data_IF_867857867718
#
_entry.id   IF_867857867718
#
_cell.length_a   1.000
_cell.length_b   1.000
_cell.length_c   1.000
_cell.angle_alpha   90.00
_cell.angle_beta   90.00
_cell.angle_gamma   90.00
#
_symmetry.space_group_name_H-M   'P 1'
#
loop_
_entity.id
_entity.type
_entity.pdbx_description
1 polymer ?
#
# COMPACT_ATOMS: atom_id res chain seq x y z
N UNK A 1 -12.77 20.81 -15.33
CA UNK A 1 -11.68 19.72 -13.68
C UNK A 1 -12.01 18.38 -14.82
N UNK A 2 -10.58 18.17 -15.04
CA UNK A 2 -9.81 16.90 -15.77
C UNK A 2 -10.29 15.62 -15.15
N UNK A 3 -10.99 14.92 -15.25
CA UNK A 3 -11.09 12.94 -14.94
C UNK A 3 -10.19 12.00 -14.93
N UNK A 4 -9.93 11.70 -13.87
CA UNK A 4 -8.82 10.29 -13.89
C UNK A 4 -9.08 9.30 -14.52
N UNK A 5 -8.46 8.98 -15.50
CA UNK A 5 -8.75 7.91 -16.92
C UNK A 5 -8.33 6.38 -16.36
N UNK A 6 -7.27 6.62 -15.52
CA UNK A 6 -6.72 5.33 -15.00
C UNK A 6 -5.86 5.65 -13.39
N UNK A 7 -5.74 4.24 -13.10
CA UNK A 7 -4.80 4.06 -12.09
C UNK A 7 -4.00 3.13 -12.36
N UNK A 8 -2.38 3.63 -11.68
CA UNK A 8 -1.06 2.61 -11.64
C UNK A 8 -0.69 2.54 -10.36
N UNK A 9 -0.52 0.96 -10.18
CA UNK A 9 -0.05 0.91 -9.10
C UNK A 9 1.42 0.41 -8.68
N UNK A 10 2.38 0.88 -8.07
CA UNK A 10 3.79 0.52 -8.30
C UNK A 10 3.81 -0.34 -6.80
N UNK A 11 3.66 -1.88 -7.10
CA UNK A 11 3.89 -2.54 -6.30
C UNK A 11 5.33 -3.14 -5.75
N UNK A 12 5.67 -3.82 -4.77
CA UNK A 12 7.08 -4.42 -4.37
C UNK A 12 6.42 -5.97 -4.33
N UNK A 13 5.68 -6.51 -4.58
CA UNK A 13 5.29 -7.86 -4.50
C UNK A 13 5.19 -8.80 -3.17
N UNK A 14 4.65 -7.23 -1.83
CA UNK A 14 4.60 -7.85 -1.01
C UNK A 14 2.73 -7.90 -0.76
N UNK A 15 2.09 -8.42 -0.22
CA UNK A 15 0.86 -8.74 -0.42
C UNK A 15 0.44 -7.44 0.57
N UNK A 16 0.92 -7.01 2.03
CA UNK A 16 0.10 -6.30 2.94
C UNK A 16 0.23 -4.97 2.18
N UNK A 17 1.59 -4.38 1.41
CA UNK A 17 2.33 -3.10 0.58
C UNK A 17 0.58 -3.19 -0.43
N UNK A 18 0.98 -4.25 -1.25
CA UNK A 18 0.00 -4.27 -2.80
C UNK A 18 -1.74 -4.04 -2.08
N UNK A 19 -2.05 -4.64 -0.92
CA UNK A 19 -3.55 -4.40 -0.63
C UNK A 19 -3.96 -3.08 -0.11
N UNK A 20 -2.76 -2.68 0.61
CA UNK A 20 -2.93 -0.89 1.00
C UNK A 20 -3.21 0.01 -0.25
N UNK A 21 -2.59 -0.46 -1.28
CA UNK A 21 -2.67 0.48 -2.87
C UNK A 21 -4.47 -0.11 -3.04
N UNK A 22 -4.42 -1.30 -3.16
CA UNK A 22 -5.83 -2.10 -3.62
C UNK A 22 -7.22 -1.11 -3.15
N UNK A 23 -6.78 -1.41 -1.59
CA UNK A 23 -7.69 -0.81 -0.76
C UNK A 23 -8.40 0.67 -0.76
N UNK A 24 -7.11 1.71 -1.26
CA UNK A 24 -7.55 2.74 -1.67
C UNK A 24 -8.39 3.26 -2.75
N UNK A 25 -7.62 2.24 -3.95
CA UNK A 25 -8.51 2.37 -5.31
C UNK A 25 -9.81 2.14 -5.36
N UNK A 26 -9.96 0.54 -4.68
CA UNK A 26 -11.26 0.50 -4.57
C UNK A 26 -12.56 1.09 -3.69
N UNK A 27 -11.75 2.00 -2.68
CA UNK A 27 -12.45 2.89 -2.08
C UNK A 27 -12.58 4.16 -2.58
N UNK A 28 -11.88 4.49 -3.99
CA UNK A 28 -12.16 5.42 -5.21
C UNK A 28 -12.66 5.03 -6.12
N UNK A 29 -13.30 4.03 -6.31
CA UNK A 29 -13.96 3.48 -7.39
C UNK A 29 -13.16 2.72 -8.48
N UNK A 30 -11.61 3.16 -8.63
CA UNK A 30 -11.34 2.29 -9.37
C UNK A 30 -10.78 0.90 -9.62
N UNK A 31 -11.14 0.32 -8.76
CA UNK A 31 -10.58 -1.12 -8.35
C UNK A 31 -10.81 -2.11 -10.35
N UNK A 32 -11.27 -1.67 -11.10
CA UNK A 32 -11.33 -2.17 -12.39
C UNK A 32 -10.67 -1.56 -13.11
N UNK A 33 -10.03 -0.32 -12.69
CA UNK A 33 -9.20 0.97 -13.75
C UNK A 33 -7.87 0.94 -13.11
N UNK A 34 -7.30 -0.17 -13.28
CA UNK A 34 -5.87 0.05 -12.74
C UNK A 34 -5.07 -1.02 -13.34
N UNK A 35 -3.27 -0.52 -13.35
CA UNK A 35 -2.49 -1.54 -13.62
C UNK A 35 -1.81 -1.70 -12.30
N UNK A 36 -1.26 -3.03 -12.60
CA UNK A 36 -0.24 -3.07 -11.71
C UNK A 36 0.97 -3.56 -12.00
N UNK A 37 2.29 -2.40 -11.63
CA UNK A 37 3.61 -2.59 -11.74
C UNK A 37 4.45 -3.45 -10.52
N UNK A 38 5.20 -4.15 -10.45
CA UNK A 38 6.27 -4.26 -9.72
C UNK A 38 7.35 -3.99 -9.74
N UNK A 39 8.01 -3.34 -8.40
CA UNK A 39 9.66 -2.97 -8.58
C UNK A 39 10.76 -4.38 -7.99
N UNK A 40 10.97 -5.19 -8.66
CA UNK A 40 11.77 -6.09 -8.49
C UNK A 40 12.91 -5.50 -7.68
N UNK A 41 12.88 -6.15 -6.14
CA UNK A 41 14.28 -6.25 -5.84
C UNK A 41 15.03 -7.51 -6.13
N UNK A 42 16.89 -6.85 -6.05
CA UNK A 42 17.90 -7.76 -6.19
C UNK A 42 17.87 -9.41 -5.23
N UNK A 43 17.68 -10.54 -5.53
CA UNK A 43 18.23 -11.22 -4.32
C UNK A 43 19.14 -12.52 -4.66
N UNK A 44 19.38 -13.19 -3.49
CA UNK A 44 20.41 -14.25 -3.64
C UNK A 44 22.25 -13.84 -3.48
N UNK A 45 22.52 -14.74 -2.77
CA UNK A 45 24.07 -14.28 -2.52
C UNK A 45 24.18 -13.18 -1.87
N UNK A 46 25.30 -12.07 -1.84
CA UNK A 46 25.25 -10.83 -1.69
C UNK A 46 24.07 -10.09 -1.47
N UNK A 47 23.24 -10.00 -2.32
CA UNK A 47 22.08 -9.55 -2.40
C UNK A 47 21.37 -9.27 -1.33
N UNK A 48 21.25 -10.48 -0.79
CA UNK A 48 20.42 -10.69 1.08
C UNK A 48 21.24 -9.54 2.05
N UNK A 49 22.02 -9.52 1.77
CA UNK A 49 23.36 -9.02 2.70
C UNK A 49 23.06 -7.32 2.39
N UNK A 50 22.57 -6.74 1.04
CA UNK A 50 22.79 -5.60 1.02
C UNK A 50 21.03 -4.67 1.08
N UNK A 51 19.92 -5.92 1.26
CA UNK A 51 18.45 -5.31 0.93
C UNK A 51 18.14 -4.15 2.52
N UNK A 52 19.31 -3.87 3.22
CA UNK A 52 19.08 -2.46 3.66
C UNK A 52 18.95 -1.48 2.72
N UNK A 53 20.04 -1.00 1.57
CA UNK A 53 19.94 -0.29 0.62
C UNK A 53 18.83 -0.17 0.01
N UNK A 54 18.63 1.22 -0.49
CA UNK A 54 17.31 1.78 -1.26
C UNK A 54 17.40 0.82 -2.87
N UNK A 55 16.12 0.29 -3.18
CA UNK A 55 16.38 -0.52 -4.34
C UNK A 55 17.20 0.24 -5.87
N UNK A 56 16.96 1.46 -5.51
CA UNK A 56 17.57 1.47 -7.02
C UNK A 56 19.30 1.46 -6.72
N UNK A 57 19.87 2.00 -5.60
CA UNK A 57 21.35 1.88 -5.13
C UNK A 57 21.45 0.29 -5.40
N UNK A 58 20.60 -0.26 -5.04
CA UNK A 58 20.88 -2.02 -5.24
C UNK A 58 21.01 -2.57 -5.91
N UNK A 59 20.06 -1.96 -7.16
CA UNK A 59 20.00 -2.10 -8.70
C UNK A 59 21.06 -1.89 -9.39
N UNK A 60 21.49 -0.45 -9.03
CA UNK A 60 23.22 0.11 -9.98
C UNK A 60 24.27 -0.36 -9.08
N UNK A 61 24.09 -1.37 -7.96
CA UNK A 61 25.50 -2.47 -7.47
C UNK A 61 25.64 -3.58 -7.77
N UNK A 62 24.11 -4.09 -8.26
CA UNK A 62 24.35 -5.52 -8.99
C UNK A 62 25.01 -5.37 -10.48
N UNK A 63 24.52 -4.27 -10.74
CA UNK A 63 24.83 -4.20 -12.48
C UNK A 63 26.16 -4.02 -12.55
N UNK A 64 26.86 -2.82 -11.57
CA UNK A 64 28.46 -2.65 -11.46
C UNK A 64 29.14 -4.33 -11.19
N UNK A 65 28.32 -5.05 -10.63
CA UNK A 65 28.80 -6.43 -9.85
C UNK A 65 28.77 -7.26 -10.92
N UNK A 66 27.81 -7.31 -12.00
CA UNK A 66 27.93 -7.67 -13.08
C UNK A 66 29.05 -7.47 -14.29
N UNK A 67 29.01 -6.17 -14.12
CA UNK A 67 30.12 -5.41 -14.84
C UNK A 67 31.25 -5.96 -14.65
N UNK A 68 31.71 -5.86 -13.16
CA UNK A 68 33.30 -6.50 -12.67
C UNK A 68 33.25 -7.67 -12.46
N UNK A 69 32.41 -9.08 -12.48
CA UNK A 69 32.44 -10.01 -12.00
C UNK A 69 32.77 -10.63 -14.13
N UNK A 70 32.74 -9.76 -14.78
CA UNK A 70 32.41 -10.55 -16.13
C UNK A 70 31.85 -11.63 -16.30
N UNK A 71 30.84 -11.42 -16.90
CA UNK A 71 29.18 -12.92 -17.58
C UNK A 71 30.28 -13.89 -18.35
N UNK A 72 30.67 -14.81 -17.95
CA UNK A 72 31.45 -15.63 -18.49
C UNK A 72 29.68 -16.66 -18.76
N UNK A 73 28.75 -16.22 -19.16
CA UNK A 73 27.49 -16.84 -19.72
C UNK A 73 27.14 -16.37 -20.89
N UNK A 74 26.53 -17.31 -21.61
CA UNK A 74 26.23 -16.42 -23.57
C UNK A 74 24.97 -15.95 -23.16
N UNK A 75 25.46 -14.77 -23.76
CA UNK A 75 23.94 -13.48 -24.13
C UNK A 75 23.20 -13.95 -24.51
N UNK A 76 22.01 -14.62 -23.38
CA UNK A 76 20.70 -14.57 -23.88
C UNK A 76 20.36 -13.24 -23.88
N UNK A 77 20.28 -12.73 -25.62
CA UNK A 77 19.75 -11.72 -25.83
C UNK A 77 18.42 -11.48 -25.80
N UNK A 78 17.81 -10.86 -24.65
CA UNK A 78 16.22 -10.36 -24.44
C UNK A 78 16.58 -9.47 -25.55
N UNK A 79 16.34 -9.97 -26.79
CA UNK A 79 15.52 -9.15 -28.40
C UNK A 79 14.23 -8.25 -27.85
N UNK A 80 14.67 -6.65 -28.10
CA UNK A 80 13.75 -6.06 -27.92
C UNK A 80 12.76 -6.63 -28.95
N UNK A 81 12.07 -7.07 -29.25
CA UNK A 81 10.91 -6.98 -30.09
C UNK A 81 9.91 -6.28 -29.38
N UNK A 82 9.83 -5.64 -30.37
CA UNK A 82 8.34 -4.36 -30.50
C UNK A 82 7.21 -5.51 -30.88
N UNK A 83 6.31 -5.65 -29.71
CA UNK A 83 5.10 -6.27 -30.55
C UNK A 83 4.09 -5.71 -29.93
N UNK A 84 3.25 -4.36 -30.37
CA UNK A 84 2.05 -5.09 -30.47
C UNK A 84 0.92 -5.67 -29.69
N UNK A 85 0.14 -4.77 -29.51
CA UNK A 85 -1.23 -4.64 -28.68
C UNK A 85 -1.94 -6.46 -28.73
N UNK A 86 -2.41 -6.89 -28.24
CA UNK A 86 -3.27 -8.05 -27.57
C UNK A 86 -3.81 -8.16 -26.48
N UNK A 87 -5.46 -8.98 -26.07
CA UNK A 87 -6.02 -8.88 -25.23
C UNK A 87 -6.06 -9.56 -24.36
N UNK A 88 -6.21 -9.74 -22.73
CA UNK A 88 -6.40 -10.12 -21.87
C UNK A 88 -6.35 -12.24 -21.94
N UNK A 89 -5.29 -12.42 -21.22
CA UNK A 89 -4.85 -13.29 -20.20
C UNK A 89 -3.61 -13.39 -19.68
N UNK A 90 -3.24 -11.94 -18.56
CA UNK A 90 -1.74 -12.21 -18.00
C UNK A 90 -1.46 -13.30 -16.96
N UNK A 91 -0.91 -13.67 -17.90
CA UNK A 91 0.89 -14.80 -16.83
C UNK A 91 1.33 -13.77 -17.02
N UNK A 92 1.73 -12.24 -15.42
CA UNK A 92 3.14 -11.92 -15.60
C UNK A 92 2.98 -10.43 -15.31
N UNK A 93 3.22 -9.80 -14.33
CA UNK A 93 3.04 -8.59 -13.58
C UNK A 93 4.56 -8.13 -14.38
N UNK A 94 4.30 -7.02 -14.99
CA UNK A 94 5.15 -6.40 -15.85
C UNK A 94 6.63 -5.63 -14.46
N UNK A 95 7.59 -5.37 -14.96
CA UNK A 95 8.49 -4.46 -14.06
C UNK A 95 8.24 -3.16 -14.57
N UNK A 96 8.19 -2.22 -13.33
CA UNK A 96 8.23 -1.12 -13.35
C UNK A 96 8.98 -0.03 -13.72
N UNK A 97 9.05 0.55 -15.17
CA UNK A 97 10.21 1.27 -16.06
C UNK A 97 9.31 2.78 -15.84
N UNK A 98 10.06 3.28 -14.68
CA UNK A 98 9.50 5.02 -14.79
C UNK A 98 9.13 5.87 -16.12
N UNK A 99 10.06 5.69 -16.96
CA UNK A 99 10.22 6.23 -18.45
C UNK A 99 9.00 5.89 -19.30
N UNK A 100 8.40 4.59 -19.73
CA UNK A 100 7.65 4.16 -20.01
C UNK A 100 6.53 4.58 -19.58
N UNK A 101 6.37 4.51 -18.02
CA UNK A 101 5.16 4.89 -17.43
C UNK A 101 4.81 6.16 -17.49
N UNK A 102 5.81 7.39 -17.47
CA UNK A 102 5.64 7.88 -17.44
C UNK A 102 5.20 8.79 -19.00
N UNK A 103 5.98 8.34 -20.00
CA UNK A 103 5.47 8.68 -21.35
C UNK A 103 4.07 8.50 -21.56
N UNK A 104 3.85 6.85 -21.09
CA UNK A 104 2.43 6.63 -21.17
C UNK A 104 1.54 7.34 -20.63
N UNK A 105 1.74 8.51 -19.73
CA UNK A 105 1.12 9.51 -18.99
C UNK A 105 0.76 10.75 -19.80
N UNK A 106 2.24 10.90 -20.77
CA UNK A 106 2.21 12.12 -21.71
C UNK A 106 1.53 11.64 -23.05
N UNK A 107 1.61 10.57 -23.60
CA UNK A 107 1.07 10.41 -24.86
C UNK A 107 -0.61 10.17 -25.02
N UNK A 108 -1.32 9.95 -23.79
CA UNK A 108 -2.50 10.58 -23.40
C UNK A 108 -2.69 11.71 -23.94
N UNK A 109 -1.62 12.87 -23.99
CA UNK A 109 -1.55 14.04 -25.07
C UNK A 109 -1.22 14.34 -26.02
N UNK A 110 -1.83 14.62 -27.18
CA UNK A 110 -0.92 14.46 -28.85
C UNK A 110 -1.74 15.76 -29.84
N UNK A 111 -1.53 17.11 -30.01
CA UNK A 111 -2.22 17.79 -30.49
C UNK A 111 -1.85 18.15 -32.15
N UNK A 112 -2.30 17.75 -33.15
CA UNK A 112 -1.99 17.56 -34.55
C UNK A 112 -2.37 19.33 -34.71
N UNK A 113 -1.66 19.87 -35.95
CA UNK A 113 -1.76 20.37 -36.76
C UNK A 113 -2.36 20.28 -38.45
N UNK A 114 -3.17 19.54 -38.96
CA UNK A 114 -3.50 19.84 -39.94
C UNK A 114 -3.67 20.74 -41.19
N UNK A 115 -2.65 21.14 -41.34
CA UNK A 115 -2.37 22.81 -42.32
C UNK A 115 -2.89 23.98 -41.51
N UNK A 116 -3.03 24.92 -41.94
CA UNK A 116 -3.08 26.29 -41.13
C UNK A 116 -4.22 26.57 -41.01
N UNK A 117 -5.14 25.82 -40.99
CA UNK A 117 -6.54 26.02 -41.03
C UNK A 117 -8.05 25.20 -40.30
N UNK A 118 -7.45 24.08 -40.41
CA UNK A 118 -8.54 23.11 -39.28
C UNK A 118 -8.07 22.15 -37.84
N UNK A 119 -8.31 22.32 -36.57
CA UNK A 119 -8.12 21.55 -35.79
C UNK A 119 -9.08 20.47 -35.29
N UNK A 120 -8.76 19.41 -35.64
CA UNK A 120 -9.39 18.19 -34.74
C UNK A 120 -9.03 17.75 -33.73
N UNK A 121 -9.68 17.69 -32.82
CA UNK A 121 -9.60 17.15 -31.30
C UNK A 121 -9.87 15.48 -31.41
N UNK A 122 -9.59 14.57 -30.99
CA UNK A 122 -9.81 13.68 -30.96
C UNK A 122 -9.32 12.92 -29.39
N UNK A 123 -9.81 11.76 -28.70
CA UNK A 123 -10.10 11.59 -27.49
C UNK A 123 -8.95 11.75 -26.33
N UNK A 124 -8.58 13.05 -25.42
CA UNK A 124 -7.97 12.94 -24.40
C UNK A 124 -7.97 11.79 -23.59
N UNK A 125 -7.43 11.03 -23.25
CA UNK A 125 -7.14 10.30 -22.09
C UNK A 125 -7.01 11.30 -20.89
N UNK A 126 -7.55 11.36 -19.59
CA UNK A 126 -7.55 11.80 -18.35
C UNK A 126 -6.31 11.74 -17.88
N UNK A 127 -6.14 12.29 -16.81
CA UNK A 127 -4.82 12.50 -16.08
C UNK A 127 -4.76 11.01 -15.52
N UNK A 128 -3.28 10.16 -14.80
CA UNK A 128 -3.32 8.93 -14.27
C UNK A 128 -2.91 9.35 -12.61
N UNK A 129 -3.58 8.70 -11.88
CA UNK A 129 -3.46 8.40 -10.58
C UNK A 129 -2.61 7.49 -10.10
N UNK A 130 -1.49 7.83 -9.55
CA UNK A 130 -0.11 6.68 -9.27
C UNK A 130 -0.48 6.56 -7.86
N UNK A 131 -0.39 5.02 -7.26
CA UNK A 131 -0.39 4.82 -5.74
C UNK A 131 0.59 3.79 -5.59
N UNK A 132 1.73 3.90 -4.80
CA UNK A 132 2.62 3.30 -4.50
C UNK A 132 2.42 2.95 -3.06
N UNK A 133 2.84 1.69 -2.08
CA UNK A 133 3.21 1.45 -1.35
C UNK A 133 4.36 1.05 -0.61
N UNK A 134 4.88 1.37 0.37
CA UNK A 134 5.99 0.36 1.15
C UNK A 134 7.60 1.33 0.57
N UNK A 135 8.57 1.04 0.97
CA UNK A 135 9.95 1.49 0.85
C UNK A 135 10.38 1.55 -0.48
N UNK A 136 10.23 0.15 -1.18
CA UNK A 136 11.07 -0.33 -2.56
C UNK A 136 10.25 0.23 -3.88
N UNK A 137 9.21 1.15 -3.60
CA UNK A 137 8.30 1.74 -4.63
C UNK A 137 8.34 3.16 -4.30
N UNK A 138 9.24 3.74 -3.67
CA UNK A 138 9.66 4.95 -3.09
C UNK A 138 10.10 6.11 -5.03
N UNK A 139 11.50 5.25 -5.24
CA UNK A 139 12.32 6.17 -6.09
C UNK A 139 11.78 5.71 -7.57
N UNK A 140 10.68 4.68 -7.67
CA UNK A 140 9.80 4.57 -8.96
C UNK A 140 8.88 5.70 -8.93
N UNK A 141 8.34 5.76 -8.02
CA UNK A 141 6.94 6.43 -7.96
C UNK A 141 7.36 7.93 -7.85
N UNK A 142 8.33 8.22 -7.69
CA UNK A 142 8.63 9.59 -7.48
C UNK A 142 9.42 10.10 -8.91
N UNK A 143 10.07 8.84 -9.17
CA UNK A 143 10.58 9.45 -10.73
C UNK A 143 9.44 9.28 -11.80
N UNK A 144 8.19 9.11 -11.67
CA UNK A 144 7.23 8.92 -12.29
C UNK A 144 6.46 10.14 -12.25
N UNK A 145 6.46 10.60 -11.51
CA UNK A 145 5.73 11.98 -10.88
C UNK A 145 6.75 13.06 -11.25
N UNK A 146 8.02 12.91 -10.86
CA UNK A 146 9.16 13.85 -11.88
C UNK A 146 9.06 14.25 -13.38
N UNK A 147 8.86 12.64 -13.92
CA UNK A 147 8.96 12.90 -15.41
C UNK A 147 7.52 13.77 -16.05
N UNK A 148 6.60 13.16 -15.43
CA UNK A 148 5.23 13.31 -15.98
C UNK A 148 4.51 14.51 -14.98
N UNK A 149 4.87 15.57 -14.03
CA UNK A 149 4.24 16.46 -13.39
C UNK A 149 3.05 16.90 -13.35
N UNK A 150 2.21 16.95 -14.91
CA UNK A 150 0.92 18.08 -14.91
C UNK A 150 0.45 16.48 -15.51
N UNK A 151 0.21 15.36 -15.53
CA UNK A 151 -0.34 14.13 -15.63
C UNK A 151 -0.25 13.10 -14.86
N UNK A 152 0.52 13.64 -13.79
CA UNK A 152 0.41 12.33 -12.27
C UNK A 152 0.04 13.31 -11.69
N UNK A 153 -0.74 12.27 -10.65
CA UNK A 153 -0.89 12.69 -9.15
C UNK A 153 -0.24 11.37 -8.45
N UNK A 154 0.36 11.59 -7.40
CA UNK A 154 1.44 10.63 -6.87
C UNK A 154 1.03 10.58 -5.45
N UNK A 155 -0.18 9.40 -5.00
CA UNK A 155 -0.17 8.90 -4.16
C UNK A 155 0.75 8.20 -2.81
N UNK A 156 1.67 8.22 -2.09
CA UNK A 156 2.46 7.21 -1.62
C UNK A 156 1.94 6.75 -0.06
N UNK A 157 1.44 5.80 0.39
CA UNK A 157 1.09 4.65 1.23
C UNK A 157 2.24 4.44 1.91
N UNK A 158 2.13 4.57 3.75
CA UNK A 158 3.44 4.68 4.50
C UNK A 158 4.75 5.67 3.85
N UNK A 159 5.13 5.99 5.49
CA UNK A 159 5.57 7.62 5.14
C UNK A 159 7.23 6.77 4.51
N UNK A 160 7.60 7.82 3.40
CA UNK A 160 8.39 7.63 2.81
C UNK A 160 10.19 7.44 2.95
N UNK A 161 10.07 8.19 4.67
CA UNK A 161 11.46 8.45 4.91
C UNK A 161 12.28 9.67 4.24
N UNK A 162 11.62 10.34 3.31
CA UNK A 162 12.52 11.20 2.10
C UNK A 162 11.60 12.24 2.20
N UNK A 163 12.34 13.32 1.30
CA UNK A 163 11.39 14.76 1.26
C UNK A 163 10.54 14.71 0.54
N UNK A 164 8.88 15.19 1.48
CA UNK A 164 7.72 15.01 1.38
C UNK A 164 7.46 15.66 -0.31
N UNK A 165 7.78 16.38 -0.49
CA UNK A 165 7.55 17.58 -1.59
C UNK A 165 7.75 16.69 -3.27
N UNK A 166 8.39 15.45 -3.03
CA UNK A 166 8.63 14.40 -4.16
C UNK A 166 7.32 13.64 -4.13
N UNK A 167 6.04 13.76 -3.81
CA UNK A 167 4.56 12.78 -3.80
C UNK A 167 3.11 14.37 -3.43
N UNK A 168 2.40 14.21 -4.02
CA UNK A 168 1.39 15.17 -4.32
C UNK A 168 0.38 15.01 -3.06
N UNK A 169 0.57 14.10 -2.61
CA UNK A 169 0.08 12.76 -1.01
C UNK A 169 0.93 12.23 -0.72
N UNK A 170 0.91 12.00 0.82
CA UNK A 170 1.46 11.02 1.98
C UNK A 170 0.26 10.47 3.23
N UNK A 171 0.41 9.49 2.55
CA UNK A 171 -1.07 8.53 3.16
C UNK A 171 0.18 7.71 4.40
N UNK A 172 -0.29 7.79 5.61
CA UNK A 172 0.88 6.94 6.83
C UNK A 172 0.35 7.18 8.10
N UNK A 173 0.64 6.21 8.45
CA UNK A 173 0.33 6.23 9.96
C UNK A 173 0.56 7.01 10.95
N UNK A 174 0.08 7.13 11.96
CA UNK A 174 0.40 8.16 13.18
C UNK A 174 1.56 7.95 13.81
N UNK A 175 1.74 6.61 14.20
CA UNK A 175 2.94 5.69 14.99
C UNK A 175 4.38 6.19 13.92
N UNK A 176 4.23 6.31 12.74
CA UNK A 176 5.20 6.63 11.56
C UNK A 176 5.97 7.82 12.32
N UNK A 177 5.28 8.88 13.10
CA UNK A 177 5.99 10.17 13.88
C UNK A 177 6.27 10.01 15.02
N UNK A 178 6.21 8.56 15.43
CA UNK A 178 6.33 8.41 17.03
C UNK A 178 7.79 8.93 17.94
N UNK A 179 8.99 9.05 16.92
CA UNK A 179 10.44 9.93 16.81
C UNK A 179 10.10 11.31 17.67
N UNK A 180 9.10 12.03 16.86
CA UNK A 180 8.52 13.05 17.23
C UNK A 180 8.26 13.30 19.39
N UNK A 181 7.33 12.51 19.44
CA UNK A 181 7.20 12.46 20.80
C UNK A 181 8.32 12.28 22.06
N UNK A 182 7.89 12.94 23.07
CA UNK A 182 8.61 13.04 23.75
C UNK A 182 9.63 11.62 24.74
N UNK A 183 8.49 10.53 24.99
CA UNK A 183 8.89 9.31 24.82
C UNK A 183 9.83 8.54 23.55
N UNK A 184 9.23 8.76 22.45
CA UNK A 184 10.26 8.50 21.72
C UNK A 184 11.63 9.01 21.62
N UNK A 185 11.62 10.38 22.15
CA UNK A 185 13.09 10.71 21.99
C UNK A 185 13.63 9.98 23.46
N UNK A 186 13.04 9.42 23.98
CA UNK A 186 13.77 8.54 24.62
C UNK A 186 14.11 7.17 24.88
N UNK A 187 13.02 6.54 24.13
CA UNK A 187 13.13 5.71 23.50
C UNK A 187 14.18 4.60 22.36
N UNK A 188 13.93 5.54 21.73
CA UNK A 188 15.20 5.36 20.68
C UNK A 188 16.92 5.77 20.69
N UNK A 189 17.96 4.80 20.11
CA UNK A 189 19.00 5.31 20.60
C UNK A 189 19.40 6.42 19.35
N UNK A 190 20.20 7.00 19.72
CA UNK A 190 20.16 8.74 19.06
C UNK A 190 21.20 7.81 17.88
N UNK A 191 21.94 6.94 17.40
CA UNK A 191 22.76 6.10 16.80
C UNK A 191 21.73 6.12 15.25
N UNK A 192 20.85 5.96 15.97
CA UNK A 192 19.67 5.46 14.82
C UNK A 192 18.22 6.00 14.33
N UNK A 193 18.42 7.27 15.14
CA UNK A 193 17.28 8.02 15.03
C UNK A 193 17.15 8.85 14.23
N UNK A 194 18.33 9.27 13.68
CA UNK A 194 18.35 9.93 12.28
C UNK A 194 17.99 8.84 11.01
N UNK A 195 18.14 8.02 10.81
CA UNK A 195 17.46 7.51 10.21
C UNK A 195 16.26 6.82 10.01
N UNK A 196 15.52 6.58 10.96
CA UNK A 196 14.07 6.28 11.36
C UNK A 196 12.96 7.40 11.70
N UNK A 197 13.27 8.67 11.90
CA UNK A 197 12.75 9.64 12.14
C UNK A 197 12.52 10.51 10.53
N UNK A 198 11.25 10.98 10.42
CA UNK A 198 10.78 11.97 9.28
C UNK A 198 11.36 13.04 9.17
N UNK A 199 11.86 13.31 8.06
CA UNK A 199 12.50 14.84 8.09
C UNK A 199 11.41 15.89 8.70
N UNK A 200 10.41 16.18 8.31
CA UNK A 200 9.65 16.90 8.70
C UNK A 200 8.40 16.52 9.60
N UNK A 201 8.00 17.19 10.23
CA UNK A 201 6.47 17.20 10.99
C UNK A 201 5.17 16.51 9.92
N UNK A 202 4.05 16.09 10.05
CA UNK A 202 2.95 16.15 9.24
C UNK A 202 3.11 17.47 8.22
N UNK A 203 2.88 17.52 7.21
CA UNK A 203 2.48 18.90 6.23
C UNK A 203 1.41 18.80 5.77
N UNK A 204 1.29 20.00 5.34
CA UNK A 204 -0.62 19.50 4.52
C UNK A 204 -0.83 18.66 3.53
N UNK A 205 -0.07 17.85 3.06
CA UNK A 205 -0.26 17.03 1.85
C UNK A 205 -0.12 15.65 2.87
N UNK A 206 0.23 15.36 3.66
CA UNK A 206 0.15 14.66 4.84
C UNK A 206 -1.23 13.76 5.55
N UNK A 207 -1.68 12.67 5.21
CA UNK A 207 -2.76 12.18 5.94
C UNK A 207 -2.25 11.21 6.66
N UNK A 208 -2.37 11.58 8.12
CA UNK A 208 -2.58 10.03 9.31
C UNK A 208 -3.11 9.29 9.62
N UNK A 209 -3.37 7.93 9.16
CA UNK A 209 -3.82 6.73 9.64
C UNK A 209 -4.05 6.54 11.11
N UNK A 210 -4.82 5.94 11.17
CA UNK A 210 -4.46 4.94 12.75
C UNK A 210 -4.17 4.07 12.55
N UNK A 211 -4.56 2.72 11.51
CA UNK A 211 -4.08 1.83 11.27
C UNK A 211 -3.67 1.65 9.39
N UNK A 212 -3.42 0.81 8.79
CA UNK A 212 -3.51 0.58 7.72
C UNK A 212 -4.60 0.20 6.88
N UNK A 213 -4.30 1.27 5.33
CA UNK A 213 -5.35 0.51 4.62
C UNK A 213 -5.70 -0.79 4.03
N UNK A 214 -6.63 -0.76 3.65
CA UNK A 214 -7.10 -2.32 3.41
C UNK A 214 -8.04 -2.53 2.24
N UNK A 215 -8.67 -3.52 2.54
CA UNK A 215 -9.96 -3.90 1.20
C UNK A 215 -11.28 -3.87 2.16
N UNK A 216 -11.35 -4.42 3.23
CA UNK A 216 -12.23 -4.59 4.14
C UNK A 216 -13.00 -3.42 4.11
N UNK A 217 -14.53 -3.71 3.78
CA UNK A 217 -15.97 -2.82 3.80
C UNK A 217 -17.24 -3.73 3.97
N UNK A 218 -18.41 -3.16 3.56
CA UNK A 218 -19.65 -4.21 3.94
C UNK A 218 -19.49 -5.45 2.20
N UNK A 219 -19.74 -4.26 1.48
CA UNK A 219 -19.64 -5.26 0.45
C UNK A 219 -18.60 -6.63 0.06
N UNK A 220 -17.28 -6.09 0.41
CA UNK A 220 -16.51 -7.09 0.34
C UNK A 220 -16.46 -8.19 1.25
N UNK A 221 -16.82 -7.95 2.77
CA UNK A 221 -17.21 -8.64 3.40
C UNK A 221 -18.40 -9.41 3.55
N UNK A 222 -19.55 -8.94 2.98
CA UNK A 222 -20.46 -9.60 2.34
C UNK A 222 -20.36 -10.74 1.30
N UNK A 223 -19.42 -10.42 0.49
CA UNK A 223 -19.14 -11.42 -0.66
C UNK A 223 -17.93 -12.68 -0.10
N UNK A 224 -17.34 -12.01 0.55
CA UNK A 224 -16.41 -12.49 1.25
C UNK A 224 -17.03 -14.08 2.19
N UNK A 225 -18.22 -13.76 2.61
CA UNK A 225 -19.19 -14.56 3.92
C UNK A 225 -19.19 -15.34 2.83
N UNK A 226 -20.24 -15.08 2.24
CA UNK A 226 -20.73 -15.72 0.68
C UNK A 226 -19.68 -17.06 -0.07
N UNK A 227 -18.97 -16.56 -0.50
CA UNK A 227 -17.98 -17.32 -0.82
C UNK A 227 -17.22 -18.65 0.40
N UNK A 228 -16.77 -18.18 1.61
CA UNK A 228 -16.47 -18.93 2.45
C UNK A 228 -17.79 -19.71 3.51
N UNK A 229 -18.88 -19.61 2.95
CA UNK A 229 -20.09 -19.99 3.99
C UNK A 229 -19.78 -21.77 3.99
N UNK A 230 -19.59 -22.35 2.79
CA UNK A 230 -19.81 -24.04 3.10
C UNK A 230 -18.24 -24.17 3.77
N UNK A 231 -17.19 -23.58 4.06
CA UNK A 231 -15.71 -23.76 4.82
C UNK A 231 -15.62 -23.72 6.04
N UNK A 232 -16.50 -22.34 6.31
CA UNK A 232 -16.01 -21.43 7.72
C UNK A 232 -17.46 -21.50 8.04
N UNK A 233 -18.55 -21.01 7.24
CA UNK A 233 -19.65 -20.71 8.13
C UNK A 233 -20.62 -21.59 8.76
N UNK A 234 -20.46 -22.91 8.85
CA UNK A 234 -21.01 -24.18 9.23
C UNK A 234 -20.48 -24.40 10.18
N UNK A 235 -19.23 -23.97 10.79
CA UNK A 235 -18.34 -24.72 11.43
C UNK A 235 -19.33 -24.49 13.29
N UNK A 236 -19.03 -24.65 14.30
CA UNK A 236 -19.56 -24.92 16.08
C UNK A 236 -18.96 -23.50 15.99
N UNK A 237 -20.45 -22.40 16.43
CA UNK A 237 -20.36 -21.36 17.29
C UNK A 237 -19.86 -21.21 18.63
N UNK A 238 -19.35 -20.16 19.20
CA UNK A 238 -18.56 -18.98 18.54
C UNK A 238 -17.20 -19.33 17.76
N UNK A 239 -16.77 -18.89 16.60
CA UNK A 239 -16.00 -18.72 15.86
C UNK A 239 -14.78 -17.56 16.09
N UNK A 240 -13.55 -18.07 16.69
CA UNK A 240 -12.69 -17.50 17.13
C UNK A 240 -11.85 -17.79 15.85
N UNK A 241 -11.19 -16.72 15.52
CA UNK A 241 -9.88 -17.13 14.48
C UNK A 241 -8.84 -16.46 15.40
N UNK A 242 -7.59 -17.21 15.17
CA UNK A 242 -6.55 -17.12 15.49
C UNK A 242 -5.45 -16.91 14.63
N UNK A 243 -4.87 -15.45 14.13
CA UNK A 243 -4.31 -14.76 13.09
C UNK A 243 -2.81 -14.73 13.58
N UNK A 244 -1.78 -15.30 13.27
CA UNK A 244 -0.58 -15.01 13.25
C UNK A 244 0.29 -15.62 12.13
N UNK A 245 0.90 -13.82 11.50
CA UNK A 245 1.74 -13.48 10.82
C UNK A 245 2.45 -14.68 9.75
N UNK A 246 2.27 -14.13 8.80
CA UNK A 246 3.31 -15.01 7.63
C UNK A 246 3.02 -15.43 6.29
N UNK A 247 3.92 -15.92 4.96
CA UNK A 247 3.13 -15.99 4.00
C UNK A 247 2.50 -17.37 3.81
N UNK A 248 1.47 -17.52 3.46
CA UNK A 248 0.36 -18.21 3.39
C UNK A 248 -0.16 -18.27 1.90
N UNK A 249 0.05 -19.39 1.33
CA UNK A 249 -0.83 -19.77 -0.03
C UNK A 249 -2.36 -19.00 -0.02
N UNK A 250 -3.45 -19.88 -0.78
CA UNK A 250 -4.67 -19.06 -0.98
C UNK A 250 -5.04 -18.41 0.51
N UNK A 251 -5.39 -17.01 0.77
CA UNK A 251 -5.47 -16.55 1.53
C UNK A 251 -7.37 -16.52 2.73
N UNK A 252 -7.31 -17.58 3.04
CA UNK A 252 -8.87 -17.31 3.98
C UNK A 252 -9.42 -15.87 4.55
N UNK A 253 -8.14 -15.05 4.81
CA UNK A 253 -8.19 -13.69 6.08
C UNK A 253 -10.05 -13.26 5.18
N UNK A 254 -9.97 -12.75 4.32
CA UNK A 254 -11.03 -12.36 3.95
C UNK A 254 -12.62 -12.80 4.85
N UNK A 255 -12.77 -14.60 4.13
CA UNK A 255 -13.57 -15.06 4.75
C UNK A 255 -12.94 -15.56 6.29
N UNK A 256 -12.49 -15.33 7.06
CA UNK A 256 -12.39 -15.21 8.37
C UNK A 256 -12.79 -13.52 9.03
N UNK A 257 -12.37 -12.41 8.68
CA UNK A 257 -12.68 -11.32 9.14
C UNK A 257 -14.52 -11.03 8.70
N UNK A 258 -14.97 -11.41 7.38
CA UNK A 258 -16.24 -12.15 7.30
C UNK A 258 -17.06 -12.67 8.17
N UNK A 259 -16.93 -14.04 8.73
CA UNK A 259 -17.42 -14.56 9.67
C UNK A 259 -17.22 -15.12 11.02
N UNK A 260 -15.77 -14.60 11.54
CA UNK A 260 -15.23 -15.16 12.77
C UNK A 260 -16.33 -14.17 14.00
N UNK A 261 -16.52 -14.47 14.85
CA UNK A 261 -17.42 -13.64 16.17
C UNK A 261 -16.21 -13.01 16.74
N UNK A 262 -14.91 -13.39 16.96
CA UNK A 262 -14.12 -12.72 17.34
C UNK A 262 -12.82 -13.34 16.82
N UNK A 263 -11.59 -12.05 17.40
CA UNK A 263 -9.78 -12.33 16.56
C UNK A 263 -9.04 -12.50 17.63
N UNK A 264 -7.71 -13.00 17.26
CA UNK A 264 -6.93 -13.10 17.94
C UNK A 264 -5.54 -13.18 17.34
N UNK A 265 -4.75 -11.71 17.55
CA UNK A 265 -4.20 -11.22 17.02
C UNK A 265 -2.73 -11.14 16.96
N UNK A 266 -1.30 -11.10 16.52
CA UNK A 266 -0.30 -11.02 17.20
C UNK A 266 -0.19 -9.67 16.74
N UNK A 267 0.05 -8.85 18.28
CA UNK A 267 0.75 -7.32 17.77
C UNK A 267 1.40 -6.80 16.79
N UNK A 268 2.53 -7.56 16.45
CA UNK A 268 3.27 -7.24 14.97
C UNK A 268 2.54 -6.97 13.87
N UNK A 269 1.21 -7.61 13.85
CA UNK A 269 0.53 -7.35 12.50
C UNK A 269 -0.45 -6.50 12.10
N UNK A 270 0.24 -5.30 12.13
CA UNK A 270 -0.26 -4.10 11.94
C UNK A 270 -1.55 -4.50 11.11
N UNK A 271 -1.69 -4.87 9.92
CA UNK A 271 -2.50 -4.61 8.64
C UNK A 271 -3.44 -5.93 9.28
N UNK A 272 -3.29 -6.92 10.08
CA UNK A 272 -4.50 -7.79 10.13
C UNK A 272 -5.12 -7.02 11.72
N UNK A 273 -4.76 -6.13 12.42
CA UNK A 273 -5.19 -5.62 13.34
C UNK A 273 -6.26 -4.79 12.62
N UNK A 274 -5.71 -3.46 11.87
CA UNK A 274 -6.76 -2.57 10.98
C UNK A 274 -7.67 -3.45 10.49
N UNK A 275 -7.55 -4.29 10.04
CA UNK A 275 -8.69 -5.26 9.10
C UNK A 275 -9.63 -5.70 10.08
N UNK A 276 -9.27 -6.65 10.66
CA UNK A 276 -9.97 -6.96 12.10
C UNK A 276 -11.09 -5.51 12.67
N UNK A 277 -10.11 -4.61 13.18
CA UNK A 277 -10.70 -3.89 13.74
C UNK A 277 -11.86 -2.58 13.11
N UNK A 278 -11.72 -3.04 11.73
CA UNK A 278 -12.31 -2.77 10.80
C UNK A 278 -14.28 -3.35 10.64
N UNK A 279 -14.33 -4.22 11.30
CA UNK A 279 -15.11 -5.29 11.38
C UNK A 279 -16.52 -4.75 12.30
N UNK A 280 -15.53 -4.25 13.37
CA UNK A 280 -16.45 -4.00 14.99
C UNK A 280 -16.75 -5.27 15.79
N UNK A 281 -15.82 -5.77 15.47
CA UNK A 281 -16.38 -7.07 16.42
C UNK A 281 -14.97 -7.47 17.08
N UNK A 282 -15.27 -8.02 18.85
CA UNK A 282 -14.03 -8.55 19.65
C UNK A 282 -12.73 -8.90 19.04
N UNK A 283 -11.46 -7.81 19.16
CA UNK A 283 -10.53 -8.34 18.69
C UNK A 283 -9.17 -8.23 19.88
N UNK A 284 -8.66 -9.30 19.98
CA UNK A 284 -8.07 -9.16 21.09
C UNK A 284 -6.31 -9.25 20.67
N UNK A 285 -5.52 -9.32 21.29
CA UNK A 285 -4.07 -9.01 20.65
C UNK A 285 -2.86 -9.76 22.28
N UNK A 286 -1.83 -10.60 21.07
CA UNK A 286 -0.94 -11.38 21.90
C UNK A 286 0.13 -10.51 21.84
N UNK A 287 1.15 -10.18 23.06
CA UNK A 287 2.31 -9.72 22.81
C UNK A 287 2.47 -8.30 22.51
N UNK A 288 1.09 -7.24 22.94
CA UNK A 288 1.61 -5.54 22.61
C UNK A 288 2.21 -5.39 24.32
N UNK A 289 2.48 -6.20 24.75
CA UNK A 289 3.71 -6.04 25.97
C UNK A 289 5.21 -5.90 26.02
N UNK A 290 5.54 -7.14 24.86
CA UNK A 290 6.53 -6.99 24.06
C UNK A 290 7.26 -5.74 23.18
N UNK A 291 5.93 -5.22 22.38
CA UNK A 291 6.04 -3.86 21.78
C UNK A 291 7.13 -3.12 21.55
N UNK A 292 8.01 -2.33 21.23
CA UNK A 292 8.26 -1.33 21.10
C UNK A 292 8.46 0.31 20.32
N UNK A 293 8.20 1.48 20.65
CA UNK A 293 8.46 2.49 20.22
C UNK A 293 7.22 2.40 19.30
N UNK A 294 6.80 2.60 17.51
CA UNK A 294 5.95 3.06 16.94
C UNK A 294 4.86 1.51 16.88
N UNK A 295 5.23 0.64 17.26
CA UNK A 295 4.23 -0.42 17.61
C UNK A 295 3.21 -0.52 19.07
N UNK A 296 4.21 0.29 19.91
CA UNK A 296 3.24 0.32 21.28
C UNK A 296 2.64 1.78 21.49
N UNK A 297 2.85 2.72 20.29
CA UNK A 297 1.80 3.51 20.18
C UNK A 297 0.70 3.50 19.43
N UNK A 298 0.83 2.89 18.21
CA UNK A 298 -0.29 1.96 17.99
C UNK A 298 -1.56 1.18 18.69
N UNK A 299 -0.85 0.20 19.34
CA UNK A 299 -1.41 -0.54 20.33
C UNK A 299 -2.08 0.65 21.36
N UNK A 300 -1.59 1.08 21.72
CA UNK A 300 -2.64 2.21 22.75
C UNK A 300 -3.23 2.93 22.17
N UNK A 301 -2.96 3.20 21.33
CA UNK A 301 -3.73 4.49 20.46
C UNK A 301 -5.48 2.99 19.93
N UNK A 302 -5.40 2.04 19.60
CA UNK A 302 -6.30 1.49 19.54
C UNK A 302 -7.12 1.03 20.79
N UNK A 303 -6.17 0.68 21.82
CA UNK A 303 -6.77 0.44 23.47
C UNK A 303 -7.65 1.38 23.71
N UNK A 304 -6.87 2.70 23.84
CA UNK A 304 -7.80 3.87 24.47
C UNK A 304 -9.25 4.02 23.12
N UNK A 305 -8.75 3.21 21.92
CA UNK A 305 -9.90 3.72 21.40
C UNK A 305 -11.46 2.19 21.59
N UNK A 306 -10.87 1.94 22.65
CA UNK A 306 -11.83 0.21 23.39
C UNK A 306 -12.07 -0.81 22.22
N UNK A 307 -11.19 -0.68 20.99
CA UNK A 307 -11.15 -1.84 19.83
C UNK A 307 -10.44 -3.03 20.00
N UNK A 308 -9.38 -3.04 21.28
CA UNK A 308 -8.80 -4.09 21.36
C UNK A 308 -8.55 -4.04 23.06
N UNK A 309 -8.53 -5.82 23.19
CA UNK A 309 -7.95 -6.05 24.20
C UNK A 309 -6.60 -7.15 24.55
N UNK A 310 -6.02 -7.28 25.52
CA UNK A 310 -4.77 -7.83 25.17
C UNK A 310 -5.37 -9.52 25.41
N UNK A 311 -5.31 -10.28 24.89
CA UNK A 311 -5.53 -12.17 25.37
C UNK A 311 -4.53 -12.80 26.54
N UNK A 312 -5.11 -12.97 27.16
CA UNK A 312 -4.30 -13.22 28.30
C UNK A 312 -4.57 -14.63 29.09
N UNK A 313 -5.55 -15.72 28.10
CA UNK A 313 -6.04 -17.07 27.99
C UNK A 313 -6.88 -17.30 28.55
N UNK A 314 -7.40 -16.24 29.77
CA UNK A 314 -8.71 -15.92 30.67
C UNK A 314 -10.39 -15.85 30.64
N UNK A 315 -10.07 -15.15 29.05
CA UNK A 315 -11.40 -14.79 28.34
C UNK A 315 -12.34 -15.58 27.91
N UNK A 316 -13.86 -15.55 28.65
CA UNK A 316 -14.70 -16.35 27.97
C UNK A 316 -15.09 -15.99 26.61
N UNK A 317 -14.61 -16.80 25.35
CA UNK A 317 -14.78 -15.78 24.51
C UNK A 317 -16.56 -16.33 23.49
N UNK A 318 -17.20 -17.23 24.71
CA UNK A 318 -18.72 -17.47 24.37
C UNK A 318 -19.64 -16.32 24.59
N UNK A 319 -18.99 -15.95 25.49
CA UNK A 319 -19.69 -14.54 26.61
C UNK A 319 -19.02 -13.34 26.47
N UNK A 320 -17.82 -13.22 26.21
CA UNK A 320 -17.38 -11.74 26.36
C UNK A 320 -17.39 -11.09 25.14
N UNK A 321 -18.52 -9.91 24.63
CA UNK A 321 -18.23 -9.35 23.55
C UNK A 321 -18.75 -8.10 23.79
N UNK A 322 -18.06 -7.07 22.98
CA UNK A 322 -18.12 -5.74 22.89
C UNK A 322 -17.89 -5.53 21.11
N UNK A 323 -18.51 -4.06 21.04
CA UNK A 323 -18.67 -3.64 19.82
C UNK A 323 -17.80 -1.99 20.32
N UNK A 324 -17.25 -1.36 18.95
CA UNK A 324 -16.66 -0.52 19.23
C UNK A 324 -17.25 0.45 17.45
N UNK A 325 -16.57 1.89 17.62
CA UNK A 325 -16.74 2.34 15.78
C UNK A 325 -15.46 2.22 15.51
N UNK A 326 -15.98 1.12 13.98
CA UNK A 326 -15.08 0.58 13.47
C UNK A 326 -13.58 1.59 12.78
N UNK A 327 -12.44 0.89 12.35
CA UNK A 327 -12.05 1.88 11.91
C UNK A 327 -12.25 1.86 10.43
N UNK A 328 -11.90 3.27 10.10
CA UNK A 328 -12.34 3.66 8.49
C UNK A 328 -10.96 4.14 7.54
N UNK A 329 -9.79 4.24 8.71
CA UNK A 329 -8.80 5.02 7.61
C UNK A 329 -8.53 4.73 6.09
N UNK A 330 -9.08 3.72 5.37
CA UNK A 330 -9.35 3.38 4.16
C UNK A 330 -9.58 4.61 3.15
N UNK A 331 -11.23 4.97 4.05
CA UNK A 331 -11.96 5.71 3.62
C UNK A 331 -11.61 6.84 3.92
N UNK A 332 -10.92 7.89 5.11
CA UNK A 332 -10.72 8.88 5.06
C UNK A 332 -9.18 9.00 3.87
N UNK A 333 -8.54 8.10 3.98
CA UNK A 333 -7.42 8.14 2.41
C UNK A 333 -8.28 8.46 1.41
N UNK A 334 -9.32 7.33 1.14
CA UNK A 334 -9.73 8.34 -0.36
C UNK A 334 -10.52 9.45 -0.06
N UNK A 335 -10.65 10.06 0.92
CA UNK A 335 -11.72 10.84 0.68
C UNK A 335 -10.54 12.41 0.89
N UNK A 336 -9.52 11.92 1.44
CA UNK A 336 -8.02 13.22 1.53
C UNK A 336 -7.91 12.99 0.05
N UNK A 337 -7.50 11.80 -0.91
CA UNK A 337 -7.25 12.01 -2.50
C UNK A 337 -8.36 12.79 -3.29
N UNK A 338 -9.66 12.42 -2.89
CA UNK A 338 -10.97 13.11 -3.27
C UNK A 338 -10.46 14.65 -2.88
N UNK A 339 -10.51 15.28 -2.04
CA UNK A 339 -10.44 16.54 -1.97
C UNK A 339 -8.78 16.90 -2.83
N UNK A 340 -7.75 16.26 -2.69
CA UNK A 340 -6.40 16.75 -3.32
C UNK A 340 -6.84 16.73 -4.55
N UNK A 341 -7.29 15.69 -5.42
CA UNK A 341 -7.67 15.42 -6.91
C UNK A 341 -8.36 16.93 -7.23
N UNK A 342 -9.33 17.47 -6.55
CA UNK A 342 -10.34 18.28 -6.59
C UNK A 342 -9.94 20.27 -6.61
N UNK A 343 -8.53 19.91 -5.58
CA UNK A 343 -8.00 21.24 -5.51
C UNK A 343 -7.08 21.51 -6.86
N UNK A 344 -6.63 20.18 -7.57
CA UNK A 344 -5.57 20.09 -8.69
C UNK A 344 -6.52 20.48 -9.35
N UNK A 345 -7.54 20.84 -9.38
CA UNK A 345 -9.36 20.59 -11.28
C UNK A 345 -9.49 19.48 -11.28
N UNK A 346 -8.96 18.39 -10.73
CA UNK A 346 -9.23 17.07 -11.22
C UNK A 346 -10.60 15.86 -10.45
N UNK A 347 -10.92 15.18 -10.80
CA UNK A 347 -12.05 14.20 -10.44
C UNK A 347 -12.20 13.06 -11.18
N UNK A 348 -12.29 11.99 -10.21
CA UNK A 348 -12.73 10.68 -10.29
C UNK A 348 -13.90 10.60 -11.28
N UNK A 349 -13.85 9.52 -12.29
CA UNK A 349 -14.57 9.23 -13.38
C UNK A 349 -15.83 8.69 -13.04
#
# INVERSE_FOLDING_TARGET
>A
MRAVSKAVVIGNGVAGAENQCLGLLRALGLSRRHTLYRVTRPRGGINDRLRWLPVSLHKKLEHAMKWIHGDLQPRVCYKWNKVTSFPANQTGIAEADAENIARAAHETFEKYVLGSFFVLYFIREGPTLVVASGRDTISTASSIKRLAPENVFLVQIQHPRSHLSRFDLVITPRHDYFTFTPEGQKQIPSLIRRWITPYNPPEGHVVLTLGSLHQVDFSSLQSAASAWHDEIGLLPKPLLVVNIGGPIGPNPHMGHLALADSFVITADSISMLSEACSTGKPVYVIGAERCTWKFTEFHRSLRERSMVRPFTGKENISTERWTYSPLNDTKEGAGAVINALADRGWRLP
#
